data_IF_352995933232
#
_entry.id   IF_352995933232
#
_cell.length_a   1.000
_cell.length_b   1.000
_cell.length_c   1.000
_cell.angle_alpha   90.00
_cell.angle_beta   90.00
_cell.angle_gamma   90.00
#
_symmetry.space_group_name_H-M   'P 1'
#
loop_
_entity.id
_entity.type
_entity.pdbx_description
1 polymer ?
#
# COMPACT_ATOMS: atom_id res chain seq x y z
N UNK A 1 -60.63 -54.12 -40.06
CA UNK A 1 -61.33 -52.91 -40.99
C UNK A 1 -60.40 -52.21 -41.38
N UNK A 2 -59.96 -52.73 -42.88
CA UNK A 2 -59.71 -52.50 -44.23
C UNK A 2 -59.50 -50.79 -44.53
N UNK A 3 -58.30 -50.76 -44.89
CA UNK A 3 -57.46 -50.84 -46.10
C UNK A 3 -56.67 -49.81 -46.94
N UNK A 4 -56.16 -50.75 -47.66
CA UNK A 4 -55.84 -50.40 -48.82
C UNK A 4 -54.76 -49.08 -48.97
N UNK A 5 -53.90 -49.52 -50.23
CA UNK A 5 -52.79 -48.75 -50.69
C UNK A 5 -53.13 -47.69 -51.97
N UNK A 6 -52.29 -47.26 -51.90
CA UNK A 6 -52.14 -46.33 -53.39
C UNK A 6 -50.94 -45.66 -53.84
N UNK A 7 -50.26 -46.40 -54.93
CA UNK A 7 -49.29 -46.33 -55.88
C UNK A 7 -49.37 -45.31 -56.99
N UNK A 8 -48.38 -44.79 -57.10
CA UNK A 8 -47.76 -44.21 -58.42
C UNK A 8 -47.02 -42.96 -58.05
N UNK A 9 -46.20 -42.79 -58.36
CA UNK A 9 -45.17 -43.46 -59.56
C UNK A 9 -44.33 -41.20 -59.97
N UNK A 10 -42.89 -42.19 -60.20
CA UNK A 10 -41.94 -41.63 -60.40
C UNK A 10 -42.00 -40.59 -62.49
N UNK A 11 -41.60 -39.23 -62.49
CA UNK A 11 -40.92 -38.88 -63.83
C UNK A 11 -39.43 -38.18 -63.14
N UNK A 12 -38.52 -38.79 -64.21
CA UNK A 12 -37.47 -38.92 -64.70
C UNK A 12 -36.59 -37.14 -64.64
N UNK A 13 -35.22 -37.08 -64.39
CA UNK A 13 -34.42 -36.49 -64.35
C UNK A 13 -34.16 -35.40 -65.62
N UNK A 14 -33.93 -34.25 -65.59
CA UNK A 14 -33.52 -33.24 -66.06
C UNK A 14 -32.09 -32.70 -65.48
N UNK A 15 -31.47 -33.21 -66.13
CA UNK A 15 -30.12 -32.70 -65.56
C UNK A 15 -30.43 -31.07 -66.70
N UNK A 16 -30.27 -29.97 -65.65
CA UNK A 16 -29.61 -28.47 -65.56
C UNK A 16 -28.02 -27.82 -64.83
N UNK A 17 -27.42 -27.98 -66.41
CA UNK A 17 -25.84 -27.86 -65.76
C UNK A 17 -26.34 -25.98 -65.53
N UNK A 18 -25.91 -25.75 -64.26
CA UNK A 18 -25.73 -24.32 -63.99
C UNK A 18 -24.01 -24.40 -63.89
N UNK A 19 -23.53 -23.03 -63.94
CA UNK A 19 -22.32 -22.56 -63.97
C UNK A 19 -21.99 -22.05 -62.82
N UNK A 20 -21.07 -22.34 -61.81
CA UNK A 20 -20.85 -21.95 -60.66
C UNK A 20 -19.53 -20.78 -60.97
N UNK A 21 -20.32 -19.59 -60.34
CA UNK A 21 -19.61 -18.14 -59.57
C UNK A 21 -19.14 -18.47 -58.64
N UNK A 22 -17.71 -18.52 -58.96
CA UNK A 22 -16.74 -18.16 -57.39
C UNK A 22 -16.97 -17.14 -56.85
N UNK A 23 -17.46 -17.09 -55.52
CA UNK A 23 -17.08 -15.53 -54.91
C UNK A 23 -16.26 -16.24 -54.13
N UNK A 24 -15.28 -14.86 -54.31
CA UNK A 24 -14.00 -14.76 -53.40
C UNK A 24 -14.19 -14.03 -52.30
N UNK A 25 -14.77 -14.99 -51.45
CA UNK A 25 -15.07 -13.76 -50.47
C UNK A 25 -13.26 -13.61 -49.77
N UNK A 26 -13.18 -12.16 -49.90
CA UNK A 26 -11.98 -11.68 -49.04
C UNK A 26 -12.63 -11.19 -47.90
N UNK A 27 -11.63 -12.20 -46.80
CA UNK A 27 -11.68 -12.32 -45.24
C UNK A 27 -11.01 -11.29 -44.86
N UNK A 28 -11.03 -10.14 -44.43
CA UNK A 28 -10.55 -9.08 -43.84
C UNK A 28 -10.34 -9.43 -41.75
N UNK A 29 -9.50 -10.07 -41.97
CA UNK A 29 -9.12 -10.17 -40.54
C UNK A 29 -8.81 -8.90 -39.68
N UNK A 30 -9.91 -8.64 -39.43
CA UNK A 30 -9.68 -7.36 -38.22
C UNK A 30 -9.04 -8.41 -37.15
N UNK A 31 -7.72 -7.76 -36.79
CA UNK A 31 -6.57 -8.28 -35.61
C UNK A 31 -7.35 -6.71 -34.46
N UNK A 32 -7.91 -7.54 -33.63
CA UNK A 32 -8.26 -6.38 -32.38
C UNK A 32 -6.79 -5.63 -31.78
N UNK A 33 -6.42 -4.69 -31.50
CA UNK A 33 -5.29 -4.53 -31.00
C UNK A 33 -5.38 -4.87 -29.75
N UNK A 34 -4.90 -6.03 -29.09
CA UNK A 34 -4.43 -6.42 -27.92
C UNK A 34 -4.12 -5.80 -26.80
N UNK A 35 -5.53 -5.30 -25.86
CA UNK A 35 -5.34 -4.51 -24.86
C UNK A 35 -3.94 -4.93 -24.16
N UNK A 36 -2.38 -3.81 -24.25
CA UNK A 36 -1.33 -4.01 -23.49
C UNK A 36 -2.00 -3.89 -22.13
N UNK A 37 -1.49 -5.33 -21.42
CA UNK A 37 -2.10 -5.20 -19.57
C UNK A 37 -0.87 -4.21 -19.60
N UNK A 38 -1.46 -3.17 -18.91
CA UNK A 38 0.28 -2.31 -18.18
C UNK A 38 0.80 -3.07 -17.12
N UNK A 39 1.76 -3.35 -17.45
CA UNK A 39 2.89 -4.20 -16.66
C UNK A 39 2.58 -3.38 -14.73
N UNK A 40 2.30 -4.55 -14.10
CA UNK A 40 2.56 -4.25 -12.87
C UNK A 40 3.60 -3.57 -12.58
N UNK A 41 3.74 -2.57 -11.49
CA UNK A 41 4.79 -1.79 -11.38
C UNK A 41 5.89 -2.88 -10.45
N UNK A 42 7.32 -2.85 -10.82
CA UNK A 42 8.27 -3.53 -10.34
C UNK A 42 8.54 -3.14 -8.91
N UNK A 43 8.37 -1.09 -8.52
CA UNK A 43 8.51 -0.87 -7.29
C UNK A 43 7.25 -0.62 -6.51
N UNK A 44 6.93 -0.57 -5.53
CA UNK A 44 5.37 -0.37 -5.08
C UNK A 44 6.69 0.96 -3.64
N UNK A 45 6.11 2.01 -3.86
CA UNK A 45 6.28 3.13 -2.35
C UNK A 45 5.02 3.06 -1.48
N UNK A 46 5.60 3.13 -0.16
CA UNK A 46 4.67 3.13 0.92
C UNK A 46 4.96 4.46 1.73
N UNK A 47 4.18 5.62 1.49
CA UNK A 47 4.39 7.12 2.45
C UNK A 47 4.24 6.43 3.69
N UNK A 48 4.60 7.16 4.78
CA UNK A 48 4.08 6.42 5.72
C UNK A 48 4.52 8.25 6.95
N UNK A 49 3.72 8.33 7.94
CA UNK A 49 3.53 9.24 8.70
C UNK A 49 3.74 8.55 10.36
N UNK A 50 5.19 8.73 11.17
CA UNK A 50 4.63 8.35 12.36
C UNK A 50 4.85 9.55 13.45
N UNK A 51 4.23 9.14 14.89
CA UNK A 51 4.03 9.89 15.96
C UNK A 51 2.45 10.49 15.88
N UNK A 52 1.51 10.85 14.84
CA UNK A 52 0.77 11.32 14.77
C UNK A 52 0.38 13.02 14.54
N UNK A 53 1.92 13.70 14.29
CA UNK A 53 2.29 14.95 14.51
C UNK A 53 1.26 15.67 13.90
N UNK A 54 0.85 16.55 14.32
CA UNK A 54 -0.39 16.99 14.04
C UNK A 54 0.08 18.31 12.85
N UNK A 55 1.32 18.60 11.94
CA UNK A 55 1.35 19.11 11.31
C UNK A 55 1.79 17.96 10.10
N UNK A 56 1.09 17.10 9.68
CA UNK A 56 0.93 16.39 8.55
C UNK A 56 -0.60 16.16 8.27
N UNK A 57 -1.31 16.75 8.66
CA UNK A 57 -2.77 16.87 8.58
C UNK A 57 -2.60 17.59 7.49
N UNK A 58 -1.93 19.20 6.99
CA UNK A 58 -2.22 19.80 6.36
C UNK A 58 -1.81 18.79 4.83
N UNK A 59 -1.49 17.77 4.50
CA UNK A 59 -0.69 17.04 3.24
C UNK A 59 -2.10 16.66 2.70
N UNK A 60 -3.39 16.49 3.38
CA UNK A 60 -4.35 15.13 2.87
C UNK A 60 -4.96 15.54 1.63
N UNK A 61 -4.91 17.01 1.26
CA UNK A 61 -5.05 18.02 0.66
C UNK A 61 -4.47 17.41 -1.05
N UNK A 62 -2.97 17.49 -0.55
CA UNK A 62 -1.98 17.21 -1.57
C UNK A 62 -2.18 16.34 -2.21
N UNK A 63 -2.07 15.04 -1.40
CA UNK A 63 -1.99 13.95 -1.21
C UNK A 63 -3.43 13.01 -2.55
N UNK A 64 -4.38 13.54 -1.88
CA UNK A 64 -5.94 13.37 -2.67
C UNK A 64 -5.86 13.93 -4.02
N UNK A 65 -5.49 15.44 -4.53
CA UNK A 65 -5.26 15.67 -5.62
C UNK A 65 -4.57 15.01 -6.33
N UNK A 66 -3.04 14.60 -5.78
CA UNK A 66 -2.27 13.30 -6.40
C UNK A 66 -2.97 11.81 -6.96
N UNK A 67 -4.03 11.32 -6.01
CA UNK A 67 -4.60 10.37 -6.16
C UNK A 67 -3.22 9.40 -5.22
N UNK A 68 -2.98 9.68 -4.64
CA UNK A 68 -1.79 9.28 -3.80
C UNK A 68 -2.60 8.92 -2.37
N UNK A 69 -2.37 7.80 -1.65
CA UNK A 69 -3.06 7.37 -0.43
C UNK A 69 -1.48 7.34 0.58
N UNK A 70 -1.19 7.59 1.89
CA UNK A 70 -0.08 7.24 3.16
C UNK A 70 -0.74 6.18 4.09
N UNK A 71 -0.02 5.41 5.03
CA UNK A 71 0.31 5.52 6.06
C UNK A 71 0.31 6.24 7.22
N UNK A 72 -0.94 6.24 8.38
CA UNK A 72 -0.02 7.06 9.58
C UNK A 72 -0.30 6.25 10.67
N UNK A 73 1.14 6.58 10.99
CA UNK A 73 1.26 4.96 12.52
C UNK A 73 0.98 5.71 13.70
N UNK A 74 0.29 5.64 14.21
CA UNK A 74 -0.43 7.04 15.47
C UNK A 74 0.00 5.92 17.00
N UNK A 75 -0.22 7.18 18.02
CA UNK A 75 0.08 6.61 18.77
C UNK A 75 -1.34 7.30 20.00
N UNK A 76 -2.60 6.51 20.70
CA UNK A 76 -3.27 6.12 20.84
C UNK A 76 -3.74 7.25 22.09
N UNK A 77 -2.62 7.61 22.90
CA UNK A 77 -2.05 8.34 24.41
C UNK A 77 -1.91 9.99 23.43
N UNK A 78 -1.58 9.62 22.99
CA UNK A 78 -1.26 11.45 21.98
C UNK A 78 -2.61 11.85 21.38
N UNK A 79 -3.21 11.00 21.09
CA UNK A 79 -4.01 11.81 19.90
C UNK A 79 -5.15 12.68 20.83
N UNK A 80 -5.58 14.09 20.46
CA UNK A 80 -6.42 15.25 20.71
C UNK A 80 -5.28 15.97 21.89
N UNK A 81 -4.05 15.66 21.71
CA UNK A 81 -3.37 16.49 22.52
C UNK A 81 -2.71 17.55 21.72
N UNK A 82 -2.24 18.63 22.85
CA UNK A 82 -1.09 19.74 21.68
C UNK A 82 -0.52 19.04 20.86
N UNK A 83 0.00 19.44 19.81
CA UNK A 83 1.17 19.27 18.81
C UNK A 83 0.63 18.45 17.77
N UNK A 84 0.06 16.84 18.02
CA UNK A 84 -1.02 15.68 17.47
C UNK A 84 -2.11 15.91 16.70
N UNK A 85 -2.74 15.08 15.92
CA UNK A 85 -3.51 15.01 15.51
C UNK A 85 -4.89 14.59 16.18
N UNK A 86 -5.83 15.50 16.28
CA UNK A 86 -7.34 14.99 16.30
C UNK A 86 -7.74 13.55 16.05
N UNK A 87 -8.68 12.91 16.93
CA UNK A 87 -9.59 12.26 16.32
C UNK A 87 -10.51 12.37 15.29
N UNK A 88 -10.58 13.81 15.20
CA UNK A 88 -11.15 14.18 13.69
C UNK A 88 -10.61 14.08 12.40
N UNK A 89 -9.28 14.42 12.49
CA UNK A 89 -7.98 15.00 11.61
C UNK A 89 -7.68 12.88 11.47
N UNK A 90 -7.65 12.07 11.83
CA UNK A 90 -7.76 10.92 11.76
C UNK A 90 -9.34 10.02 10.85
N UNK A 91 -10.09 10.48 11.22
CA UNK A 91 -11.68 10.06 10.49
C UNK A 91 -11.41 11.05 9.42
N UNK A 92 -11.03 12.33 9.15
CA UNK A 92 -10.67 12.63 7.64
C UNK A 92 -9.61 11.88 7.02
N UNK A 93 -8.55 11.59 7.34
CA UNK A 93 -7.44 10.76 6.83
C UNK A 93 -8.06 9.53 6.10
N UNK A 94 -8.62 8.55 7.42
CA UNK A 94 -9.47 7.41 6.71
C UNK A 94 -10.30 7.57 5.54
N UNK A 95 -11.21 8.38 5.55
CA UNK A 95 -12.20 8.43 4.70
C UNK A 95 -11.91 8.82 3.33
N UNK A 96 -10.45 9.72 3.12
CA UNK A 96 -10.00 10.08 2.39
C UNK A 96 -9.16 8.94 1.93
N UNK A 97 -8.93 7.66 2.18
CA UNK A 97 -8.64 6.59 1.92
C UNK A 97 -7.50 6.30 2.12
N UNK A 98 -6.72 6.18 3.42
CA UNK A 98 -5.48 6.47 4.16
C UNK A 98 -5.41 5.67 5.18
N UNK A 99 -4.60 4.70 5.56
CA UNK A 99 -4.56 3.89 6.70
C UNK A 99 -4.11 4.53 7.86
N UNK A 100 -4.80 4.29 8.95
CA UNK A 100 -4.28 4.45 10.36
C UNK A 100 -3.91 3.02 11.04
N UNK A 101 -2.47 3.02 10.93
CA UNK A 101 -1.82 1.97 11.59
C UNK A 101 -1.35 2.35 13.23
N UNK A 102 -0.78 1.20 14.05
CA UNK A 102 -0.47 1.05 15.16
C UNK A 102 0.93 1.53 15.66
N UNK A 103 1.18 2.33 16.57
CA UNK A 103 2.26 3.06 17.23
C UNK A 103 2.25 2.49 18.88
N UNK A 104 2.20 2.11 19.26
CA UNK A 104 1.75 2.11 21.07
C UNK A 104 1.06 3.33 21.27
N UNK A 105 0.47 2.99 22.51
CA UNK A 105 0.24 4.15 23.31
C UNK A 105 0.74 4.72 23.50
N UNK A 106 1.60 5.27 23.86
CA UNK A 106 2.64 6.15 24.28
C UNK A 106 3.77 6.62 24.09
N UNK A 107 4.58 5.65 22.68
CA UNK A 107 5.53 6.05 21.83
C UNK A 107 6.51 5.43 22.70
N UNK A 108 6.38 4.43 23.15
CA UNK A 108 7.45 3.50 24.21
C UNK A 108 8.55 2.63 23.38
N UNK A 109 9.41 2.37 23.98
CA UNK A 109 10.31 1.48 23.45
C UNK A 109 10.15 -0.38 24.05
N UNK A 110 9.31 -0.47 23.36
CA UNK A 110 8.38 -2.09 23.80
C UNK A 110 10.06 -3.01 24.13
N UNK A 111 10.88 -3.05 23.62
CA UNK A 111 11.83 -3.69 23.50
C UNK A 111 12.53 -3.98 25.26
N UNK A 112 12.28 -2.78 25.93
CA UNK A 112 13.14 -2.26 27.20
C UNK A 112 11.92 -2.84 28.21
N UNK A 113 10.40 -3.19 27.59
CA UNK A 113 9.24 -3.55 28.61
C UNK A 113 9.38 -5.03 29.12
N UNK A 114 8.56 -5.53 30.21
CA UNK A 114 8.61 -6.50 30.13
C UNK A 114 6.94 -7.77 29.41
N UNK A 115 7.17 -8.67 29.02
CA UNK A 115 6.39 -8.93 28.05
C UNK A 115 4.53 -8.34 27.94
N UNK A 116 4.44 -8.46 29.29
CA UNK A 116 2.41 -8.10 29.68
C UNK A 116 3.02 -6.16 29.30
N UNK A 117 3.78 -5.73 29.99
CA UNK A 117 3.42 -4.13 29.64
C UNK A 117 3.88 -4.05 28.46
N UNK A 118 4.89 -4.69 27.20
CA UNK A 118 4.91 -4.56 25.98
C UNK A 118 3.44 -4.89 25.31
N UNK A 119 2.96 -6.06 25.84
CA UNK A 119 1.42 -6.23 24.96
C UNK A 119 0.40 -5.36 25.37
N UNK A 120 0.23 -4.66 26.80
CA UNK A 120 -0.34 -3.52 27.07
C UNK A 120 0.01 -2.95 25.95
N UNK A 121 0.59 -2.11 25.86
CA UNK A 121 1.25 -1.28 24.87
C UNK A 121 0.93 -1.19 23.15
N UNK A 122 0.92 -2.00 23.09
CA UNK A 122 0.46 -2.72 21.53
C UNK A 122 -0.70 -3.36 21.06
N UNK A 123 -1.57 -4.02 22.05
CA UNK A 123 -3.25 -4.57 22.23
C UNK A 123 -3.84 -3.18 22.51
N UNK A 124 -3.34 -2.51 23.57
CA UNK A 124 -4.33 -1.49 24.21
C UNK A 124 -4.65 -0.39 23.10
N UNK A 125 -3.52 -0.14 22.41
CA UNK A 125 -3.21 0.91 21.55
C UNK A 125 -4.61 0.26 20.33
N UNK A 126 -4.38 -0.71 19.69
CA UNK A 126 -5.32 -1.39 18.99
C UNK A 126 -6.51 -1.31 19.36
N UNK A 127 -7.23 -1.53 20.36
CA UNK A 127 -8.22 -1.44 20.85
C UNK A 127 -9.07 0.33 20.84
N UNK A 128 -8.02 0.46 21.33
CA UNK A 128 -8.26 2.40 21.23
C UNK A 128 -8.72 2.99 19.91
N UNK A 129 -8.29 2.90 19.01
CA UNK A 129 -8.03 2.83 16.95
C UNK A 129 -9.37 2.37 16.95
N UNK A 130 -9.47 1.14 17.60
CA UNK A 130 -10.72 0.00 16.98
C UNK A 130 -12.08 0.68 17.41
N UNK A 131 -11.96 1.58 18.73
CA UNK A 131 -13.20 1.59 19.40
C UNK A 131 -13.38 3.06 19.27
N UNK A 132 -12.70 3.98 17.61
CA UNK A 132 -13.13 4.96 17.13
C UNK A 132 -13.38 4.57 16.06
N UNK A 133 -13.90 3.14 15.78
CA UNK A 133 -14.07 2.87 14.38
C UNK A 133 -13.11 2.51 13.31
N UNK A 134 -11.41 2.69 13.71
CA UNK A 134 -10.56 2.00 12.85
C UNK A 134 -10.20 0.84 12.89
N UNK A 135 -9.53 0.33 11.45
CA UNK A 135 -9.43 -0.95 11.35
C UNK A 135 -7.59 -1.24 11.65
N UNK A 136 -7.44 -0.70 12.62
CA UNK A 136 -5.71 -1.07 12.54
C UNK A 136 -5.17 -2.47 12.37
N UNK A 137 -4.42 -2.55 11.15
CA UNK A 137 -3.54 -3.86 10.73
C UNK A 137 -2.03 -3.60 10.27
N UNK A 138 -1.69 -3.00 10.37
CA UNK A 138 -0.18 -2.71 10.48
C UNK A 138 0.51 -2.29 11.48
N UNK A 139 1.58 -2.30 12.39
CA UNK A 139 2.16 -1.81 13.28
C UNK A 139 3.92 -1.19 13.12
N UNK A 140 4.36 -0.29 13.31
CA UNK A 140 5.44 0.97 13.62
C UNK A 140 6.22 0.53 14.96
N UNK A 141 7.17 0.22 14.88
CA UNK A 141 8.08 -0.08 16.19
C UNK A 141 8.75 1.20 16.44
N UNK A 142 8.22 1.87 17.12
CA UNK A 142 8.88 3.24 18.54
C UNK A 142 10.62 2.78 18.63
N UNK A 143 11.57 3.72 17.49
CA UNK A 143 12.57 3.94 17.58
C UNK A 143 13.18 2.99 16.77
N UNK A 144 12.47 1.82 15.94
CA UNK A 144 12.62 0.89 15.08
C UNK A 144 13.30 0.18 16.00
N UNK A 145 12.56 0.07 17.51
CA UNK A 145 13.69 -0.91 18.44
C UNK A 145 12.63 -2.04 18.94
N UNK A 146 13.15 -3.40 18.29
CA UNK A 146 12.38 -4.16 18.40
C UNK A 146 13.02 -5.78 18.53
N UNK A 147 12.51 -7.12 19.01
CA UNK A 147 13.20 -8.58 19.06
C UNK A 147 12.32 -9.54 18.39
N UNK A 148 13.12 -10.26 17.96
CA UNK A 148 12.26 -11.55 17.67
C UNK A 148 10.85 -12.00 18.90
N UNK A 149 11.37 -11.87 19.80
CA UNK A 149 10.09 -11.44 21.17
C UNK A 149 9.00 -10.88 20.82
N UNK A 150 9.29 -9.50 20.49
CA UNK A 150 8.05 -8.78 20.28
C UNK A 150 7.51 -8.92 18.83
N UNK A 151 8.19 -8.88 18.03
CA UNK A 151 7.47 -9.48 16.43
C UNK A 151 6.29 -10.30 16.67
N UNK A 152 6.93 -11.40 17.41
CA UNK A 152 5.87 -12.95 17.52
C UNK A 152 4.73 -12.67 18.68
N UNK A 153 5.34 -12.90 19.77
CA UNK A 153 4.68 -12.94 21.41
C UNK A 153 3.72 -11.42 21.77
N UNK A 154 4.35 -10.28 20.89
CA UNK A 154 3.29 -9.01 20.99
C UNK A 154 3.25 -8.30 19.90
N UNK A 155 3.42 -7.99 18.69
CA UNK A 155 3.19 -7.19 17.71
C UNK A 155 1.76 -8.61 16.94
N UNK A 156 2.36 -9.43 16.89
CA UNK A 156 1.34 -11.03 16.34
C UNK A 156 0.64 -11.31 16.63
N UNK A 157 0.94 -11.45 18.59
CA UNK A 157 0.05 -11.73 19.17
C UNK A 157 -1.12 -10.67 19.32
N UNK A 158 -0.86 -9.56 19.26
CA UNK A 158 -2.19 -8.26 19.23
C UNK A 158 -2.84 -8.50 18.04
N UNK A 159 -2.67 -9.07 17.16
CA UNK A 159 -3.09 -9.36 15.66
C UNK A 159 -2.87 -8.40 14.27
N UNK A 160 -1.94 -7.60 15.23
CA UNK A 160 -1.21 -7.12 13.84
C UNK A 160 -0.86 -8.15 12.51
N UNK A 161 -0.94 -7.58 11.32
CA UNK A 161 -0.67 -8.25 9.82
C UNK A 161 0.91 -8.32 9.67
N UNK A 162 1.53 -6.81 10.51
CA UNK A 162 3.12 -6.40 9.99
C UNK A 162 3.55 -6.08 10.85
N UNK A 163 4.74 -5.42 11.33
CA UNK A 163 5.71 -4.45 12.11
C UNK A 163 6.91 -4.20 11.01
N UNK A 164 7.05 -2.34 11.28
CA UNK A 164 7.73 -1.75 10.30
C UNK A 164 9.18 -1.63 11.22
N UNK A 165 10.19 -2.15 11.34
CA UNK A 165 11.39 -1.32 12.01
C UNK A 165 11.95 -0.23 10.99
N UNK A 166 12.98 0.81 11.21
CA UNK A 166 13.56 1.65 11.02
C UNK A 166 14.65 1.08 10.60
N UNK A 167 15.48 1.52 8.70
CA UNK A 167 16.39 1.35 8.36
C UNK A 167 16.70 0.07 7.63
N UNK A 168 17.87 -0.16 6.95
CA UNK A 168 17.90 -1.66 6.69
C UNK A 168 17.90 -1.89 5.12
N UNK A 169 16.96 -0.75 4.48
CA UNK A 169 16.94 -0.64 2.81
C UNK A 169 18.21 0.47 3.05
N UNK A 170 18.69 0.43 1.49
CA UNK A 170 19.60 1.66 1.22
C UNK A 170 19.91 1.61 -0.37
N UNK A 171 20.71 2.56 -0.90
CA UNK A 171 21.12 2.82 -2.41
C UNK A 171 21.88 2.07 -2.56
N UNK A 172 22.84 1.15 -2.01
CA UNK A 172 24.08 0.53 -2.57
C UNK A 172 23.75 -1.04 -2.77
N UNK A 173 23.10 -1.96 -1.97
CA UNK A 173 23.05 -3.37 -1.40
C UNK A 173 21.59 -3.86 -1.04
N UNK A 174 20.81 -2.96 -0.42
CA UNK A 174 19.58 -3.36 -0.33
C UNK A 174 18.38 -2.29 -0.67
N UNK A 175 17.92 -2.49 -1.74
CA UNK A 175 17.54 -1.00 -2.61
C UNK A 175 15.68 -1.13 -2.44
N UNK A 176 15.48 -1.98 -1.35
CA UNK A 176 14.01 -2.52 -1.37
C UNK A 176 14.07 -3.79 -0.61
N UNK A 177 12.31 -3.50 0.32
CA UNK A 177 12.04 -4.78 1.00
C UNK A 177 11.62 -5.81 -0.50
N UNK A 178 11.37 -7.36 0.06
CA UNK A 178 10.45 -7.88 -1.23
C UNK A 178 9.08 -7.48 -0.67
N UNK A 179 8.45 -8.38 -2.30
CA UNK A 179 6.91 -8.12 -1.90
C UNK A 179 6.50 -9.70 -2.55
N UNK A 180 5.95 -10.70 -1.43
CA UNK A 180 5.34 -10.05 -0.03
C UNK A 180 7.27 -10.16 0.86
N UNK A 181 7.27 -9.10 2.11
CA UNK A 181 8.29 -9.30 2.86
C UNK A 181 8.98 -10.65 3.69
N UNK A 182 10.21 -10.84 3.34
CA UNK A 182 10.63 -12.02 3.59
C UNK A 182 10.25 -11.98 5.41
N UNK A 183 9.83 -11.24 6.00
CA UNK A 183 9.29 -11.44 7.83
C UNK A 183 8.50 -10.12 7.69
N UNK A 184 7.23 -10.38 7.73
CA UNK A 184 6.34 -8.92 7.82
C UNK A 184 6.23 -8.66 9.22
N UNK A 185 6.64 -8.64 10.48
CA UNK A 185 6.79 -8.34 10.85
C UNK A 185 8.34 -7.86 11.68
N UNK A 186 9.14 -7.60 10.57
CA UNK A 186 10.15 -6.52 10.44
C UNK A 186 10.80 -6.19 9.28
N UNK A 187 9.74 -5.59 8.70
CA UNK A 187 10.01 -4.95 7.51
C UNK A 187 10.90 -3.73 7.09
N UNK A 188 11.50 -3.02 6.61
CA UNK A 188 12.59 -2.46 6.62
C UNK A 188 12.53 -1.33 5.71
N UNK A 189 13.31 0.20 5.95
CA UNK A 189 12.99 1.16 5.37
C UNK A 189 13.93 2.02 4.90
N UNK A 190 14.45 2.70 4.23
CA UNK A 190 15.91 3.49 3.96
C UNK A 190 16.18 4.44 5.31
N UNK A 191 16.75 5.07 5.64
CA UNK A 191 16.70 6.05 6.55
C UNK A 191 15.71 6.97 6.76
N UNK A 192 14.75 7.60 8.03
CA UNK A 192 13.95 8.37 7.97
C UNK A 192 14.90 9.49 7.68
N UNK A 193 14.16 10.64 7.24
CA UNK A 193 14.60 12.28 6.35
C UNK A 193 14.47 12.81 7.38
N UNK A 194 15.64 13.83 7.58
CA UNK A 194 16.17 14.65 8.73
C UNK A 194 16.55 15.99 7.89
N UNK A 195 16.41 17.06 9.51
CA UNK A 195 16.89 18.57 8.63
C UNK A 195 17.87 18.53 7.51
N UNK A 196 18.03 19.05 6.35
CA UNK A 196 18.75 18.95 5.50
C UNK A 196 18.78 17.85 4.60
N UNK A 197 17.96 16.28 5.12
CA UNK A 197 17.54 15.82 3.57
C UNK A 197 16.95 15.97 2.25
N UNK A 198 18.13 16.04 1.33
CA UNK A 198 17.14 16.58 0.32
C UNK A 198 16.26 15.52 -0.46
N UNK A 199 15.04 16.20 -1.81
CA UNK A 199 14.40 15.42 -2.08
C UNK A 199 15.19 14.16 -3.48
N UNK A 200 15.85 15.07 -3.91
CA UNK A 200 17.15 13.57 -4.61
C UNK A 200 17.33 13.06 -3.61
N UNK A 201 17.74 12.68 -2.47
CA UNK A 201 18.37 11.76 -1.69
C UNK A 201 17.04 10.74 -1.06
N UNK A 202 15.44 11.41 -1.29
CA UNK A 202 14.51 10.47 -0.96
C UNK A 202 13.80 9.92 -1.96
N UNK A 203 14.31 10.62 -3.24
CA UNK A 203 13.78 9.86 -4.67
C UNK A 203 15.05 8.73 -4.95
N UNK A 204 15.81 8.93 -4.45
CA UNK A 204 16.99 7.85 -4.35
C UNK A 204 16.73 6.25 -4.24
N UNK A 205 16.04 6.83 -3.60
CA UNK A 205 16.27 5.05 -2.93
C UNK A 205 14.71 4.64 -3.91
N UNK A 206 14.18 5.39 -4.45
CA UNK A 206 12.87 4.66 -5.07
C UNK A 206 13.52 4.41 -6.36
N UNK A 207 14.09 5.20 -7.20
CA UNK A 207 15.12 5.00 -8.57
C UNK A 207 16.41 4.23 -8.37
N UNK A 208 16.63 3.63 -7.30
CA UNK A 208 17.67 2.54 -7.18
C UNK A 208 17.07 1.49 -6.40
N UNK A 209 15.70 0.98 -6.42
CA UNK A 209 15.15 0.62 -6.60
C UNK A 209 14.49 -0.46 -7.57
N UNK A 210 14.09 0.52 -8.35
CA UNK A 210 13.41 0.49 -9.77
C UNK A 210 14.94 -0.11 -10.63
N UNK A 211 15.90 0.52 -10.45
CA UNK A 211 17.33 0.17 -11.50
C UNK A 211 17.82 -1.45 -10.69
N UNK A 212 17.16 -1.82 -9.75
CA UNK A 212 17.63 -3.27 -9.13
C UNK A 212 16.55 -4.20 -9.09
N UNK A 213 15.64 -4.37 -9.98
CA UNK A 213 14.66 -5.07 -10.33
C UNK A 213 13.20 -5.11 -9.35
N UNK A 214 12.72 -3.46 -8.87
CA UNK A 214 11.88 -3.36 -8.03
C UNK A 214 12.02 -3.45 -6.07
N UNK A 215 10.80 -3.76 -5.83
CA UNK A 215 10.38 -4.16 -4.54
C UNK A 215 9.71 -3.05 -3.51
N UNK A 216 9.36 -2.87 -2.72
CA UNK A 216 8.83 -2.52 -1.39
C UNK A 216 9.92 -1.37 -0.80
N UNK A 217 9.29 0.06 -1.10
CA UNK A 217 10.40 1.26 -0.42
C UNK A 217 9.44 2.00 0.77
N UNK A 218 9.48 1.54 1.93
CA UNK A 218 8.88 2.39 2.84
C UNK A 218 9.50 4.60 3.13
N UNK A 219 8.61 4.95 2.73
CA UNK A 219 9.41 6.34 2.73
C UNK A 219 8.36 6.36 4.50
N UNK A 220 9.44 7.16 5.49
CA UNK A 220 8.80 7.17 7.25
C UNK A 220 9.33 8.68 6.93
N UNK A 221 8.20 9.54 7.81
CA UNK A 221 8.78 11.03 8.00
C UNK A 221 7.63 11.10 9.47
N UNK A 222 8.36 12.40 9.97
CA UNK A 222 7.56 12.59 11.28
C UNK A 222 6.95 13.87 11.08
N UNK A 223 7.84 14.91 10.72
CA UNK A 223 7.46 16.58 10.75
C UNK A 223 7.53 16.91 9.43
N UNK A 224 6.77 18.11 9.05
CA UNK A 224 6.58 18.63 7.93
C UNK A 224 6.78 19.80 8.29
N UNK A 225 8.08 20.82 8.45
CA UNK A 225 8.40 22.15 8.94
C UNK A 225 9.56 22.28 8.60
N UNK A 226 9.76 23.61 8.63
CA UNK A 226 11.16 23.97 8.23
C UNK A 226 11.70 24.24 9.89
N UNK A 227 12.88 22.97 9.88
CA UNK A 227 13.45 22.92 10.99
C UNK A 227 12.95 23.06 12.47
N UNK A 228 11.70 22.77 12.96
CA UNK A 228 10.68 22.12 14.03
C UNK A 228 11.33 21.17 14.56
N UNK A 229 12.11 20.18 14.30
CA UNK A 229 12.39 18.89 14.94
C UNK A 229 13.60 18.61 13.80
N UNK A 230 14.21 17.27 14.44
CA UNK A 230 15.22 17.06 14.05
C UNK A 230 15.49 16.18 12.55
N UNK A 231 13.58 15.19 13.05
CA UNK A 231 13.40 14.20 11.94
C UNK A 231 12.49 15.17 11.11
N UNK A 232 12.75 16.00 10.64
CA UNK A 232 11.92 17.26 9.86
C UNK A 232 12.42 17.06 8.58
N UNK A 233 11.40 17.48 7.19
CA UNK A 233 11.39 18.37 5.84
C UNK A 233 10.48 19.38 5.88
N UNK A 234 10.96 19.84 4.57
CA UNK A 234 10.56 21.15 4.54
C UNK A 234 9.18 20.96 3.82
N UNK A 235 8.46 22.12 4.01
CA UNK A 235 6.95 21.55 3.18
C UNK A 235 7.33 21.78 1.68
N UNK A 236 8.59 22.48 1.16
CA UNK A 236 8.58 22.98 -0.19
C UNK A 236 9.13 21.08 -1.02
N UNK A 237 9.90 20.46 0.37
CA UNK A 237 10.46 18.93 -0.13
C UNK A 237 9.58 18.59 -0.37
N UNK A 238 8.77 18.15 0.72
CA UNK A 238 7.57 17.48 0.73
C UNK A 238 6.60 17.42 -0.41
N UNK A 239 6.52 18.69 -1.10
CA UNK A 239 5.68 18.77 -2.21
C UNK A 239 6.40 18.83 -3.46
N UNK A 240 7.35 18.62 -3.82
CA UNK A 240 8.18 18.26 -4.47
C UNK A 240 8.42 16.93 -4.78
N UNK A 241 8.49 16.12 -3.81
CA UNK A 241 8.17 14.50 -3.60
C UNK A 241 7.10 13.90 -3.98
N UNK A 242 6.30 14.64 -3.22
CA UNK A 242 4.61 14.21 -3.73
C UNK A 242 4.14 14.06 -5.44
N UNK A 243 4.67 15.74 -5.98
CA UNK A 243 4.58 16.22 -7.00
C UNK A 243 5.33 14.63 -7.60
N UNK A 244 6.83 14.33 -7.65
CA UNK A 244 7.65 13.17 -8.27
C UNK A 244 6.79 11.78 -8.13
N UNK A 245 6.51 12.05 -7.56
CA UNK A 245 5.81 10.34 -7.07
C UNK A 245 4.54 10.09 -7.99
N UNK A 246 3.62 11.02 -7.92
CA UNK A 246 2.69 11.37 -8.94
C UNK A 246 2.77 11.01 -9.98
N UNK A 247 4.51 12.12 -10.78
CA UNK A 247 4.58 11.99 -12.04
C UNK A 247 4.95 9.98 -12.43
N UNK A 248 5.96 9.55 -11.44
CA UNK A 248 6.30 7.93 -11.46
C UNK A 248 5.22 6.97 -11.43
N UNK A 249 4.24 7.53 -10.67
CA UNK A 249 2.67 6.88 -10.95
C UNK A 249 1.96 6.92 -12.18
N UNK A 250 2.20 7.90 -12.82
CA UNK A 250 1.19 8.49 -14.10
C UNK A 250 2.32 7.53 -14.97
N UNK A 251 3.32 7.37 -14.57
CA UNK A 251 3.93 6.58 -16.21
C UNK A 251 3.72 4.84 -15.98
N UNK A 252 3.61 4.45 -15.06
CA UNK A 252 3.50 3.09 -14.50
C UNK A 252 4.87 2.82 -14.16
N UNK A 253 5.71 3.29 -13.71
CA UNK A 253 6.84 2.77 -13.37
C UNK A 253 6.70 2.20 -11.81
N UNK A 254 5.79 3.29 -10.60
CA UNK A 254 5.66 3.24 -9.25
C UNK A 254 4.51 2.91 -9.31
N UNK A 255 3.54 2.05 -8.34
CA UNK A 255 2.68 2.08 -7.51
C UNK A 255 2.41 2.61 -6.05
N UNK A 256 1.66 3.50 -5.59
CA UNK A 256 1.84 4.09 -4.09
C UNK A 256 0.46 3.66 -3.43
N UNK A 257 1.29 2.79 -2.14
CA UNK A 257 -0.08 1.70 -1.44
C UNK A 257 0.32 2.12 -0.14
N UNK A 258 -1.06 1.46 0.55
CA UNK A 258 -0.95 1.83 2.01
C UNK A 258 -0.04 0.69 2.39
N UNK A 259 0.40 0.41 3.47
CA UNK A 259 1.15 -0.96 4.16
C UNK A 259 0.06 -2.06 4.21
N UNK A 260 -1.35 -1.98 4.47
CA UNK A 260 -2.34 -2.79 4.64
C UNK A 260 -2.62 -3.26 2.85
N UNK A 261 -2.31 -2.38 2.18
CA UNK A 261 -2.41 -3.00 0.54
C UNK A 261 -1.17 -3.54 0.23
N UNK A 262 -0.04 -3.44 0.80
CA UNK A 262 1.22 -4.21 0.49
C UNK A 262 1.68 -5.69 0.97
N UNK A 263 1.36 -5.82 2.11
CA UNK A 263 0.95 -6.58 2.85
C UNK A 263 -0.25 -7.70 2.73
N UNK A 264 -1.43 -7.07 2.20
CA UNK A 264 -2.35 -7.89 2.98
C UNK A 264 -2.99 -8.36 4.31
N UNK A 265 -3.77 -9.43 4.22
CA UNK A 265 -4.14 -10.43 5.67
C UNK A 265 -5.90 -10.19 5.55
N UNK A 266 -5.92 -10.40 7.24
CA UNK A 266 -7.45 -10.14 7.60
C UNK A 266 -7.42 -9.51 8.70
N UNK A 267 -8.19 -8.46 8.72
CA UNK A 267 -8.66 -7.54 10.34
C UNK A 267 -9.14 -8.88 11.46
N UNK A 268 -8.34 -8.81 12.14
CA UNK A 268 -7.84 -9.20 14.11
C UNK A 268 -8.65 -8.50 14.64
N UNK A 269 -9.95 -8.73 15.06
CA UNK A 269 -10.80 -7.86 16.35
C UNK A 269 -9.81 -7.76 17.24
N UNK A 270 -9.67 -6.40 17.41
CA UNK A 270 -8.21 -5.41 18.44
C UNK A 270 -9.24 -6.70 20.49
N UNK A 271 -7.99 -7.28 20.85
CA UNK A 271 -8.19 -7.45 22.56
C UNK A 271 -7.27 -6.99 23.07
N UNK A 272 -7.50 -6.30 24.76
CA UNK A 272 -6.73 -5.84 26.00
C UNK A 272 -6.38 -7.55 26.42
N UNK A 273 -5.43 -7.22 26.60
CA UNK A 273 -4.75 -8.26 27.82
C UNK A 273 -4.72 -8.18 29.59
#
# INVERSE_FOLDING_TARGET
MTGMAARASRPSLRRLRTAGAALLALGATYSAPALAHAATPLTVVTIQFDDGNGDTIAWITTLNNHGLHATWYVNSGSIGTTGHLSWTDLHNLATAGNEIGSHTINHVDIKKLKLADARFQVCQDRVNLANQGFMPESFAYPFGSFSSTDETQVVQYCGDNSGRGVSGVNDKTVFAESIPPANAFATRTPADPKQGTTVATIEGYVTAAEQNGGGWVQLTFHHICSGCDAYSITQANMQALLDWLAGQVSTGSVAVETTQQVIGGTYVTPFCC
#
